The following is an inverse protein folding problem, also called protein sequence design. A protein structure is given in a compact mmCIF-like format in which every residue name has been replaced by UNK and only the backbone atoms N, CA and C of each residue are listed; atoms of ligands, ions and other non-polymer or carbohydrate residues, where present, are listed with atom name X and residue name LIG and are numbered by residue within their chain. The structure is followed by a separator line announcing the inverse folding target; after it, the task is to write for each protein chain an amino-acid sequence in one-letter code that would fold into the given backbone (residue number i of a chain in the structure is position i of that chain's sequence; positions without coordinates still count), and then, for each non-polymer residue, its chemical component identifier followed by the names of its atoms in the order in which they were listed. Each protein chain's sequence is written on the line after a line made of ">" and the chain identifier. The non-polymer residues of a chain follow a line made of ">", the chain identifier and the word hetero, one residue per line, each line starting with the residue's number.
data_IF_363481395647
#
_entry.id   IF_363481395647
#
_cell.length_a   1.000
_cell.length_b   1.000
_cell.length_c   1.000
_cell.angle_alpha   90.00
_cell.angle_beta   90.00
_cell.angle_gamma   90.00
#
_symmetry.space_group_name_H-M   'P 1'
#
loop_
_entity.id
_entity.type
_entity.pdbx_description
1 polymer ?
#
# COMPACT_ATOMS: atom_id res chain seq x y z
N UNK A 1 6.23 -35.35 -9.58
CA UNK A 1 5.92 -36.03 -10.98
C UNK A 1 7.15 -37.23 -11.42
N UNK A 2 6.69 -38.10 -10.89
CA UNK A 2 7.43 -39.18 -11.60
C UNK A 2 8.70 -39.11 -12.66
N UNK A 3 10.16 -38.97 -12.29
CA UNK A 3 10.83 -39.57 -13.32
C UNK A 3 11.06 -40.72 -14.10
N UNK A 4 10.13 -40.84 -15.07
CA UNK A 4 10.64 -41.66 -16.01
C UNK A 4 11.63 -41.95 -16.54
N UNK A 5 13.24 -42.09 -15.11
CA UNK A 5 14.20 -42.18 -15.67
C UNK A 5 14.22 -43.36 -16.62
N UNK A 6 14.65 -42.83 -18.01
CA UNK A 6 15.37 -43.61 -19.45
C UNK A 6 15.99 -44.64 -18.80
N UNK A 7 15.73 -45.65 -18.87
CA UNK A 7 17.16 -46.50 -17.88
C UNK A 7 18.05 -46.87 -19.17
N UNK A 8 18.52 -46.12 -19.60
CA UNK A 8 19.91 -46.20 -20.01
C UNK A 8 21.09 -46.38 -19.26
N UNK A 9 21.47 -47.47 -18.77
CA UNK A 9 23.09 -47.82 -18.12
C UNK A 9 23.77 -47.52 -18.97
N UNK A 10 24.69 -46.62 -18.73
CA UNK A 10 25.92 -46.51 -18.78
C UNK A 10 26.56 -47.67 -20.11
N UNK A 11 26.78 -47.29 -20.98
CA UNK A 11 27.21 -48.29 -21.90
C UNK A 11 28.54 -48.55 -21.33
N UNK A 12 28.80 -49.67 -21.26
CA UNK A 12 30.07 -50.76 -21.10
C UNK A 12 30.88 -50.53 -22.05
N UNK A 13 32.18 -50.33 -21.61
CA UNK A 13 33.17 -50.44 -22.52
C UNK A 13 33.69 -51.85 -23.35
N UNK A 14 32.51 -52.45 -24.17
CA UNK A 14 32.91 -53.12 -24.92
C UNK A 14 34.33 -52.85 -25.75
N UNK A 15 35.50 -53.59 -25.49
CA UNK A 15 36.29 -53.39 -25.96
C UNK A 15 36.39 -54.04 -27.18
N UNK A 16 36.56 -52.82 -28.83
CA UNK A 16 36.08 -53.51 -29.83
C UNK A 16 37.43 -54.45 -30.23
N UNK A 17 38.00 -55.14 -29.56
CA UNK A 17 39.59 -55.90 -29.70
C UNK A 17 38.96 -57.24 -30.11
N UNK A 18 38.11 -57.32 -30.58
CA UNK A 18 37.35 -59.21 -31.68
C UNK A 18 38.40 -58.79 -32.94
N UNK A 19 39.27 -59.43 -33.02
CA UNK A 19 39.76 -59.83 -34.08
C UNK A 19 40.53 -58.68 -35.41
N UNK A 20 41.92 -58.95 -35.10
CA UNK A 20 42.67 -58.03 -36.47
C UNK A 20 41.98 -58.34 -37.50
N UNK A 21 41.11 -57.11 -38.13
CA UNK A 21 40.58 -56.84 -39.71
C UNK A 21 41.57 -57.75 -40.63
N UNK A 22 40.92 -58.29 -41.62
CA UNK A 22 41.66 -58.98 -42.34
C UNK A 22 41.77 -58.35 -43.66
N UNK A 23 40.84 -57.47 -44.13
CA UNK A 23 40.32 -57.14 -44.94
C UNK A 23 40.66 -55.41 -45.53
N UNK A 24 41.05 -55.03 -46.33
CA UNK A 24 40.02 -53.00 -46.71
C UNK A 24 39.27 -52.78 -45.92
N UNK A 25 38.17 -53.44 -46.39
CA UNK A 25 36.86 -53.40 -46.21
C UNK A 25 36.38 -53.01 -45.04
N UNK A 26 36.78 -54.29 -44.09
CA UNK A 26 36.40 -54.89 -42.89
C UNK A 26 36.82 -53.51 -41.78
N UNK A 27 38.09 -53.31 -42.02
CA UNK A 27 38.84 -51.83 -41.24
C UNK A 27 38.42 -50.91 -41.57
N UNK A 28 37.76 -50.30 -42.85
CA UNK A 28 36.70 -49.36 -43.33
C UNK A 28 35.73 -49.33 -42.39
N UNK A 29 35.10 -50.08 -42.41
CA UNK A 29 33.77 -50.71 -41.57
C UNK A 29 33.53 -50.57 -40.43
N UNK A 30 34.95 -50.80 -39.34
CA UNK A 30 35.19 -50.89 -37.47
C UNK A 30 35.35 -49.48 -37.70
N UNK A 31 36.52 -48.67 -38.60
CA UNK A 31 36.35 -47.22 -38.26
C UNK A 31 35.05 -46.23 -38.48
N UNK A 32 34.19 -46.69 -39.48
CA UNK A 32 32.88 -46.17 -39.15
C UNK A 32 32.53 -46.09 -37.99
N UNK A 33 31.99 -47.96 -37.58
CA UNK A 33 31.66 -48.00 -35.99
C UNK A 33 31.91 -47.54 -35.33
N UNK A 34 33.38 -47.46 -35.20
CA UNK A 34 33.83 -46.64 -33.81
C UNK A 34 33.91 -45.20 -34.00
N UNK A 35 33.78 -44.59 -35.27
CA UNK A 35 33.06 -43.50 -35.08
C UNK A 35 31.97 -43.28 -34.95
N UNK A 36 30.66 -43.73 -35.47
CA UNK A 36 29.67 -43.74 -35.01
C UNK A 36 29.56 -43.59 -33.52
N UNK A 37 30.31 -44.79 -32.60
CA UNK A 37 30.15 -44.99 -31.13
C UNK A 37 30.07 -44.03 -30.45
N UNK A 38 31.64 -43.11 -31.06
CA UNK A 38 32.08 -42.06 -30.20
C UNK A 38 31.40 -40.63 -30.58
N UNK A 39 30.60 -40.53 -31.74
CA UNK A 39 30.08 -39.92 -31.95
C UNK A 39 28.42 -39.90 -30.87
N UNK A 40 27.68 -41.51 -30.62
CA UNK A 40 27.03 -41.54 -29.99
C UNK A 40 27.05 -41.25 -28.44
N UNK A 41 28.29 -41.62 -27.96
CA UNK A 41 28.80 -41.18 -26.61
C UNK A 41 28.44 -39.51 -26.53
N UNK A 42 29.37 -39.02 -27.66
CA UNK A 42 29.16 -37.43 -27.11
C UNK A 42 27.86 -36.87 -27.04
N UNK A 43 27.24 -37.28 -28.15
CA UNK A 43 25.88 -36.94 -28.13
C UNK A 43 24.89 -37.32 -26.61
N UNK A 44 24.86 -38.34 -26.34
CA UNK A 44 24.78 -38.55 -24.69
C UNK A 44 25.35 -37.81 -23.41
N UNK A 45 26.51 -37.40 -23.76
CA UNK A 45 27.15 -36.40 -22.63
C UNK A 45 26.85 -35.20 -22.65
N UNK A 46 26.11 -34.66 -23.93
CA UNK A 46 25.52 -33.37 -24.23
C UNK A 46 24.47 -33.26 -24.24
N UNK A 47 23.36 -34.42 -24.14
CA UNK A 47 22.17 -34.22 -23.86
C UNK A 47 22.47 -34.02 -21.82
N UNK A 48 23.05 -34.97 -21.45
CA UNK A 48 23.06 -34.98 -20.23
C UNK A 48 23.39 -33.45 -19.68
N UNK A 49 24.27 -32.96 -19.88
CA UNK A 49 24.63 -31.66 -19.83
C UNK A 49 23.69 -30.85 -19.90
N UNK A 50 22.60 -30.82 -20.81
CA UNK A 50 21.65 -30.02 -21.27
C UNK A 50 20.32 -30.28 -20.06
N UNK A 51 20.26 -31.78 -19.88
CA UNK A 51 19.26 -31.97 -18.53
C UNK A 51 19.68 -31.33 -17.45
N UNK A 52 20.73 -31.48 -16.96
CA UNK A 52 21.17 -30.32 -15.61
C UNK A 52 21.32 -29.09 -15.83
N UNK A 53 21.46 -28.17 -17.25
CA UNK A 53 21.41 -27.05 -17.16
C UNK A 53 19.88 -26.95 -17.15
N UNK A 54 19.29 -27.26 -17.64
CA UNK A 54 17.70 -27.04 -17.81
C UNK A 54 17.25 -27.25 -16.51
N UNK A 55 17.04 -28.43 -15.34
CA UNK A 55 16.87 -28.62 -14.43
C UNK A 55 17.63 -27.52 -13.38
N UNK A 56 18.67 -26.60 -13.65
CA UNK A 56 19.29 -25.71 -12.98
C UNK A 56 18.34 -24.59 -13.28
N UNK A 57 18.52 -24.04 -14.36
CA UNK A 57 17.39 -22.76 -14.78
C UNK A 57 15.96 -22.72 -14.73
N UNK A 58 15.03 -23.90 -14.44
CA UNK A 58 13.90 -24.24 -14.08
C UNK A 58 13.96 -23.52 -12.47
N UNK A 59 14.48 -24.16 -11.51
CA UNK A 59 14.77 -24.21 -10.03
C UNK A 59 15.18 -22.79 -10.03
N UNK A 60 16.12 -22.07 -11.17
CA UNK A 60 16.14 -20.40 -10.30
C UNK A 60 14.99 -19.67 -11.30
N UNK A 61 13.94 -20.17 -12.05
CA UNK A 61 12.48 -19.43 -12.73
C UNK A 61 12.06 -19.56 -11.13
N UNK A 62 11.76 -20.39 -10.60
CA UNK A 62 10.65 -20.50 -9.42
C UNK A 62 11.26 -20.20 -8.66
N UNK A 63 12.10 -19.63 -8.04
CA UNK A 63 12.99 -19.25 -7.14
C UNK A 63 12.47 -17.17 -7.47
N UNK A 64 12.81 -17.12 -8.78
CA UNK A 64 12.69 -15.31 -8.68
C UNK A 64 11.45 -15.50 -9.20
N UNK A 65 10.32 -15.84 -9.38
CA UNK A 65 9.16 -16.22 -9.44
C UNK A 65 8.92 -15.75 -8.02
N UNK A 66 9.03 -16.79 -7.09
CA UNK A 66 8.74 -16.17 -5.80
C UNK A 66 9.34 -15.03 -5.09
N UNK A 67 10.53 -15.11 -5.49
CA UNK A 67 10.47 -13.23 -5.00
C UNK A 67 9.89 -11.84 -5.87
N UNK A 68 9.51 -12.31 -6.95
CA UNK A 68 8.51 -11.14 -7.41
C UNK A 68 7.43 -11.14 -6.67
N UNK A 69 6.95 -12.55 -6.78
CA UNK A 69 5.45 -12.08 -5.96
C UNK A 69 5.06 -12.07 -4.75
N UNK A 70 6.56 -12.52 -3.93
CA UNK A 70 6.37 -11.40 -2.69
C UNK A 70 6.71 -9.92 -2.37
N UNK A 71 7.81 -9.79 -3.68
CA UNK A 71 8.03 -7.94 -3.36
C UNK A 71 6.84 -7.35 -3.85
N UNK A 72 6.05 -7.77 -4.49
CA UNK A 72 5.41 -7.07 -5.69
C UNK A 72 3.74 -7.16 -4.31
N UNK A 73 3.98 -8.12 -3.81
CA UNK A 73 2.74 -7.85 -2.14
C UNK A 73 3.11 -6.84 -1.19
N UNK A 74 4.37 -6.97 -0.92
CA UNK A 74 4.72 -5.97 -0.23
C UNK A 74 4.46 -4.52 -0.56
N UNK A 75 4.81 -4.51 -1.60
CA UNK A 75 4.89 -2.94 -2.34
C UNK A 75 3.30 -2.50 -2.82
N UNK A 76 2.43 -3.61 -2.49
CA UNK A 76 0.88 -3.15 -3.03
C UNK A 76 0.51 -2.52 -1.44
N UNK A 77 1.18 -3.60 -0.27
CA UNK A 77 0.68 -3.23 1.14
C UNK A 77 1.42 -1.86 1.13
N UNK A 78 2.19 -1.32 1.33
CA UNK A 78 2.78 0.72 1.21
C UNK A 78 2.10 1.02 0.28
N UNK A 79 1.76 0.87 -0.87
CA UNK A 79 0.89 1.80 -1.27
C UNK A 79 -0.55 1.78 -0.85
N UNK A 80 -1.13 0.60 -0.02
CA UNK A 80 -2.49 1.14 0.52
C UNK A 80 -2.31 1.70 1.29
N UNK A 81 -0.95 1.24 2.47
CA UNK A 81 -1.10 1.83 3.50
C UNK A 81 -0.93 3.90 3.19
N UNK A 82 -0.08 4.05 1.86
CA UNK A 82 -0.07 5.74 2.12
C UNK A 82 -1.71 6.01 1.09
N UNK A 83 -2.42 5.70 0.29
CA UNK A 83 -3.46 5.77 -0.29
C UNK A 83 -4.62 6.15 1.08
N UNK A 84 -4.55 5.26 2.02
CA UNK A 84 -6.08 5.00 2.83
C UNK A 84 -5.54 5.63 4.29
N UNK A 85 -3.83 5.56 4.70
CA UNK A 85 -3.78 6.51 6.01
C UNK A 85 -2.70 8.14 5.52
N UNK A 86 -2.00 7.82 4.66
CA UNK A 86 -0.54 8.85 4.27
C UNK A 86 -1.60 9.93 3.93
N UNK A 87 -2.16 10.08 2.61
CA UNK A 87 -3.06 10.77 2.12
C UNK A 87 -4.27 11.33 3.08
N UNK A 88 -4.84 10.81 3.98
CA UNK A 88 -6.18 11.11 4.83
C UNK A 88 -5.60 12.03 6.08
N UNK A 89 -4.13 11.57 6.54
CA UNK A 89 -3.40 12.23 7.61
C UNK A 89 -3.53 13.35 6.71
N UNK A 90 -2.74 13.68 6.28
CA UNK A 90 -2.27 14.96 5.47
C UNK A 90 -3.63 16.04 5.37
N UNK A 91 -4.53 15.44 4.64
CA UNK A 91 -5.14 16.25 4.18
C UNK A 91 -6.36 16.81 5.82
N UNK A 92 -6.23 15.53 6.74
CA UNK A 92 -6.88 15.58 8.23
C UNK A 92 -6.24 16.83 8.88
N UNK A 93 -4.93 16.82 8.31
CA UNK A 93 -3.95 17.98 8.81
C UNK A 93 -3.90 19.12 9.20
N UNK A 94 -4.37 19.67 7.73
CA UNK A 94 -4.51 20.05 6.74
C UNK A 94 -5.85 21.60 7.59
N UNK A 95 -7.13 20.43 7.41
CA UNK A 95 -8.36 21.25 8.11
C UNK A 95 -8.08 21.40 9.19
N UNK A 96 -7.72 20.76 10.28
CA UNK A 96 -7.33 20.94 11.81
C UNK A 96 -6.49 22.29 11.53
N UNK A 97 -5.32 22.73 10.90
CA UNK A 97 -4.74 23.63 10.53
C UNK A 97 -5.73 25.14 11.03
N UNK A 98 -6.21 24.76 9.77
CA UNK A 98 -7.31 25.95 9.36
C UNK A 98 -8.40 25.79 10.37
N UNK A 99 -9.11 24.86 11.21
CA UNK A 99 -10.01 25.02 12.34
C UNK A 99 -9.45 25.75 13.34
N UNK A 100 -8.23 25.03 13.67
CA UNK A 100 -7.34 25.72 14.97
C UNK A 100 -7.21 27.39 14.67
N UNK A 101 -7.19 27.82 13.39
CA UNK A 101 -6.45 29.19 12.85
C UNK A 101 -7.37 30.16 13.26
N UNK A 102 -9.05 29.59 13.03
CA UNK A 102 -10.38 30.06 13.05
C UNK A 102 -10.99 30.37 14.06
N UNK A 103 -10.59 29.10 15.30
CA UNK A 103 -11.16 29.02 15.94
C UNK A 103 -10.00 30.17 17.55
N UNK A 104 -9.34 30.49 16.79
CA UNK A 104 -7.96 31.45 17.37
C UNK A 104 -8.61 32.84 17.26
N UNK A 105 -9.27 33.12 15.98
CA UNK A 105 -9.38 34.33 14.95
C UNK A 105 -10.73 34.64 16.02
N UNK A 106 -11.94 33.42 15.92
CA UNK A 106 -12.89 34.02 16.39
C UNK A 106 -12.82 34.49 17.75
N UNK A 107 -12.15 33.46 19.01
CA UNK A 107 -11.95 33.91 19.88
C UNK A 107 -11.27 34.93 20.57
N UNK A 108 -10.39 35.78 19.34
CA UNK A 108 -9.74 36.66 20.16
C UNK A 108 -11.08 37.98 19.96
N UNK A 109 -11.33 37.79 18.60
CA UNK A 109 -12.54 38.70 17.93
C UNK A 109 -13.63 38.68 19.34
N UNK A 110 -13.90 37.83 19.57
CA UNK A 110 -15.11 37.86 20.76
C UNK A 110 -14.59 38.52 22.06
N UNK A 111 -13.61 38.43 22.42
CA UNK A 111 -12.73 39.08 23.70
C UNK A 111 -12.50 40.59 23.23
N UNK A 112 -12.01 40.71 22.61
CA UNK A 112 -12.13 42.33 21.99
C UNK A 112 -13.72 42.97 21.75
N UNK A 113 -14.12 41.86 20.75
CA UNK A 113 -16.07 42.33 21.47
C UNK A 113 -16.51 42.96 22.81
N UNK A 114 -16.32 41.34 24.11
CA UNK A 114 -16.46 41.59 25.29
C UNK A 114 -15.77 42.51 26.21
N UNK A 115 -14.31 43.17 26.03
CA UNK A 115 -13.75 44.05 26.62
C UNK A 115 -14.18 45.37 25.76
N UNK A 116 -15.10 45.69 24.49
CA UNK A 116 -15.34 46.74 24.15
C UNK A 116 -17.09 46.91 25.04
N UNK A 117 -17.52 46.01 25.34
CA UNK A 117 -19.31 45.98 26.08
C UNK A 117 -18.41 46.08 27.67
N UNK A 118 -17.77 45.54 28.17
CA UNK A 118 -16.92 45.59 29.28
C UNK A 118 -16.82 47.27 29.36
N UNK A 119 -16.03 47.70 28.69
CA UNK A 119 -15.88 49.67 29.27
C UNK A 119 -17.63 50.23 28.85
N UNK A 120 -18.15 49.92 27.51
CA UNK A 120 -19.21 51.07 27.54
C UNK A 120 -20.51 50.59 28.82
N UNK A 121 -20.20 49.40 29.58
CA UNK A 121 -21.21 49.37 30.88
C UNK A 121 -20.30 49.75 31.63
N UNK A 122 -19.15 49.84 32.28
CA UNK A 122 -18.51 50.76 32.65
C UNK A 122 -18.61 52.02 33.38
N UNK A 123 -18.78 52.96 32.10
CA UNK A 123 -18.94 54.48 31.25
C UNK A 123 -20.65 54.33 31.88
N UNK A 124 -21.59 53.41 31.88
CA UNK A 124 -22.84 53.46 32.09
C UNK A 124 -23.37 53.33 33.62
N UNK A 125 -22.67 52.61 34.10
CA UNK A 125 -22.27 52.37 35.71
C UNK A 125 -22.10 53.48 36.33
N UNK A 126 -20.64 54.08 36.01
CA UNK A 126 -20.86 55.80 36.25
C UNK A 126 -21.78 56.22 36.01
N UNK A 127 -22.48 56.61 34.96
CA UNK A 127 -23.22 57.07 35.13
C UNK A 127 -24.52 57.14 35.81
N UNK A 128 -25.37 55.96 35.84
CA UNK A 128 -26.17 55.55 36.74
C UNK A 128 -25.81 55.92 38.14
N UNK A 129 -24.97 55.35 38.87
CA UNK A 129 -24.27 55.77 39.99
C UNK A 129 -24.35 57.55 40.45
N UNK A 130 -24.16 58.31 39.22
CA UNK A 130 -24.50 59.77 38.99
C UNK A 130 -25.95 60.13 38.92
N UNK A 131 -26.48 59.12 38.84
CA UNK A 131 -28.26 59.46 38.64
C UNK A 131 -28.74 59.33 39.63
N UNK A 132 -28.56 58.01 40.06
CA UNK A 132 -28.87 57.69 41.68
C UNK A 132 -28.69 58.04 42.54
N UNK A 133 -27.34 59.34 42.34
CA UNK A 133 -26.74 60.23 43.69
C UNK A 133 -27.86 61.87 43.45
N UNK A 134 -27.69 61.99 42.21
CA UNK A 134 -28.88 63.11 42.00
C UNK A 134 -30.10 62.53 42.28
N UNK A 135 -30.74 61.25 42.19
CA UNK A 135 -31.96 60.31 42.58
C UNK A 135 -32.39 60.83 44.21
N UNK A 136 -30.87 60.37 45.16
CA UNK A 136 -30.73 60.21 46.57
C UNK A 136 -31.39 62.11 46.64
N UNK A 137 -30.72 62.93 46.56
CA UNK A 137 -30.56 64.40 46.56
C UNK A 137 -31.80 64.76 46.03
N UNK A 138 -32.61 64.48 45.36
CA UNK A 138 -34.32 64.46 44.60
C UNK A 138 -35.10 63.83 45.87
N UNK A 139 -35.23 62.88 46.32
CA UNK A 139 -35.85 62.03 47.26
C UNK A 139 -35.20 62.81 48.64
N UNK A 140 -34.43 63.55 49.20
CA UNK A 140 -34.01 64.28 50.19
C UNK A 140 -34.62 65.56 49.80
N UNK A 141 -34.80 66.39 48.85
CA UNK A 141 -35.30 67.99 48.74
C UNK A 141 -36.68 68.10 48.68
N UNK A 142 -37.27 66.48 48.22
CA UNK A 142 -38.67 66.51 48.03
C UNK A 142 -39.75 65.53 49.81
N UNK A 143 -38.61 65.41 50.64
CA UNK A 143 -39.21 64.92 51.89
C UNK A 143 -38.47 66.15 52.98
N UNK A 144 -37.76 67.37 52.62
CA UNK A 144 -37.46 68.87 53.12
C UNK A 144 -38.90 69.25 53.44
N UNK A 145 -39.08 69.30 54.70
CA UNK A 145 -40.18 70.28 55.34
C UNK A 145 -40.49 71.74 54.32
N UNK A 146 -38.88 72.36 54.13
CA UNK A 146 -38.60 73.71 53.79
C UNK A 146 -39.56 73.66 52.06
N UNK A 147 -39.39 72.64 51.44
CA UNK A 147 -39.88 72.65 49.79
C UNK A 147 -41.68 71.66 49.73
N UNK A 148 -42.17 71.67 50.96
CA UNK A 148 -43.50 71.33 51.38
C UNK A 148 -44.79 71.89 50.56
N UNK A 149 -44.71 73.21 50.51
CA UNK A 149 -45.24 74.28 49.81
C UNK A 149 -44.94 74.25 48.30
N UNK A 150 -43.88 73.99 47.56
CA UNK A 150 -43.91 73.96 46.08
C UNK A 150 -44.11 72.42 45.70
N UNK A 151 -43.89 71.50 46.40
CA UNK A 151 -44.66 69.99 46.17
C UNK A 151 -46.32 70.34 46.35
N UNK A 152 -46.92 71.18 47.16
CA UNK A 152 -48.42 71.32 46.94
C UNK A 152 -48.91 71.96 45.86
N UNK A 153 -47.87 72.82 45.06
CA UNK A 153 -48.04 73.85 44.09
C UNK A 153 -47.99 72.30 42.78
N UNK A 154 -47.38 71.51 42.88
CA UNK A 154 -47.19 70.30 42.03
C UNK A 154 -48.18 69.29 42.23
N UNK A 155 -49.18 69.36 43.36
CA UNK A 155 -49.79 68.31 43.37
C UNK A 155 -49.37 67.25 44.30
N UNK A 156 -48.27 66.88 45.27
CA UNK A 156 -47.32 66.06 45.24
C UNK A 156 -47.30 65.73 46.57
N UNK A 157 -47.88 66.92 47.40
CA UNK A 157 -47.98 66.54 48.97
C UNK A 157 -47.97 65.00 49.66
N UNK A 158 -47.65 65.13 50.90
CA UNK A 158 -47.74 63.87 51.91
C UNK A 158 -48.44 64.06 52.96
N UNK A 159 -48.24 65.63 53.44
CA UNK A 159 -48.58 65.77 55.02
C UNK A 159 -50.07 66.24 54.87
N UNK A 160 -51.20 65.91 55.80
CA UNK A 160 -52.07 66.42 56.54
C UNK A 160 -51.42 67.44 57.44
N UNK A 161 -50.83 68.56 57.00
CA UNK A 161 -50.66 69.55 57.72
C UNK A 161 -51.76 70.60 58.24
N UNK A 162 -52.78 70.50 58.85
CA UNK A 162 -53.65 71.21 59.42
C UNK A 162 -54.79 71.63 58.20
N UNK A 163 -55.46 71.07 58.05
CA UNK A 163 -57.24 71.00 58.04
C UNK A 163 -57.41 72.82 58.68
N UNK A 164 -57.24 73.72 58.33
CA UNK A 164 -57.05 74.96 58.70
C UNK A 164 -57.27 76.15 58.11
N UNK A 165 -57.02 76.06 57.12
CA UNK A 165 -58.18 77.14 55.76
C UNK A 165 -58.31 76.45 54.61
N UNK A 166 -59.83 76.65 54.15
CA UNK A 166 -60.92 76.69 52.54
C UNK A 166 -59.93 75.53 51.73
N UNK A 167 -61.08 74.73 52.04
CA UNK A 167 -61.56 73.77 50.69
C UNK A 167 -62.24 74.82 49.53
N UNK A 168 -61.23 75.07 48.37
CA UNK A 168 -61.72 76.01 47.25
C UNK A 168 -60.38 76.14 46.58
N UNK A 169 -60.31 74.78 45.86
CA UNK A 169 -59.34 75.21 44.74
C UNK A 169 -59.19 73.26 44.42
N UNK A 170 -59.36 72.63 44.34
CA UNK A 170 -59.79 71.44 43.59
C UNK A 170 -60.13 71.76 41.97
N UNK A 171 -59.16 72.34 41.45
CA UNK A 171 -59.50 72.46 39.77
C UNK A 171 -58.25 73.24 39.58
N UNK A 172 -57.53 73.28 38.28
CA UNK A 172 -56.52 73.45 37.50
C UNK A 172 -54.84 73.57 37.99
N UNK A 173 -54.71 72.46 38.58
CA UNK A 173 -53.17 71.60 38.21
C UNK A 173 -53.00 72.40 36.46
N UNK A 174 -52.04 72.81 35.78
CA UNK A 174 -52.47 73.22 34.62
C UNK A 174 -51.66 71.46 33.70
N UNK A 175 -52.40 71.43 32.60
CA UNK A 175 -52.37 70.36 31.79
C UNK A 175 -50.66 69.82 31.91
N UNK A 176 -49.40 70.28 32.52
CA UNK A 176 -48.35 70.19 32.00
C UNK A 176 -48.22 69.25 33.67
N UNK A 177 -49.20 69.50 34.35
CA UNK A 177 -48.35 69.20 35.57
C UNK A 177 -49.18 67.90 35.98
N UNK A 178 -50.20 67.39 35.16
CA UNK A 178 -51.30 66.20 36.01
C UNK A 178 -50.28 65.01 36.37
N UNK A 179 -49.05 64.90 35.67
CA UNK A 179 -48.07 63.53 36.07
C UNK A 179 -46.88 63.91 36.81
N UNK A 180 -46.96 65.31 37.53
CA UNK A 180 -45.70 65.85 37.82
C UNK A 180 -45.25 64.64 39.59
N UNK A 181 -46.11 64.41 39.84
CA UNK A 181 -45.26 63.17 41.21
C UNK A 181 -45.11 61.97 40.80
N UNK A 182 -46.22 61.32 39.85
CA UNK A 182 -45.41 60.32 38.81
C UNK A 182 -44.27 60.46 38.36
N UNK A 183 -43.86 61.05 37.67
CA UNK A 183 -42.57 61.32 37.10
C UNK A 183 -41.16 61.83 37.95
N UNK A 184 -41.59 62.45 39.35
CA UNK A 184 -40.74 62.62 40.24
C UNK A 184 -40.74 61.40 41.20
N UNK A 185 -41.48 60.25 41.59
CA UNK A 185 -41.28 59.51 41.73
C UNK A 185 -40.23 58.52 41.04
N UNK A 186 -40.79 58.63 39.40
CA UNK A 186 -40.23 57.46 38.66
C UNK A 186 -38.55 57.97 38.57
N UNK A 187 -38.49 59.69 38.52
CA UNK A 187 -36.97 60.10 38.76
C UNK A 187 -35.84 59.55 39.89
N UNK A 188 -37.17 59.10 41.30
CA UNK A 188 -36.46 58.55 42.42
C UNK A 188 -36.02 57.23 42.21
N UNK A 189 -37.02 56.39 41.58
CA UNK A 189 -36.94 54.98 41.66
C UNK A 189 -36.12 54.33 40.80
N UNK A 190 -36.42 55.07 39.72
CA UNK A 190 -35.67 54.17 38.38
C UNK A 190 -34.17 53.95 38.32
N UNK A 191 -33.07 54.94 38.90
CA UNK A 191 -31.94 54.92 38.22
C UNK A 191 -31.36 53.63 39.52
N UNK A 192 -32.04 53.37 40.68
CA UNK A 192 -31.41 52.22 41.46
C UNK A 192 -31.85 50.84 40.56
N UNK A 193 -32.94 50.57 39.84
CA UNK A 193 -32.94 49.47 38.81
C UNK A 193 -32.14 49.13 38.02
N UNK A 194 -31.42 50.80 36.61
CA UNK A 194 -31.11 50.87 36.34
C UNK A 194 -29.25 50.69 37.01
N UNK A 195 -29.18 51.08 38.13
CA UNK A 195 -27.58 50.46 38.90
C UNK A 195 -27.56 49.23 39.01
N UNK A 196 -28.94 48.20 39.08
CA UNK A 196 -27.98 47.15 39.88
C UNK A 196 -28.24 46.32 37.87
N UNK A 197 -29.68 46.55 37.20
CA UNK A 197 -28.92 46.30 35.40
C UNK A 197 -28.29 45.96 35.36
N UNK A 198 -27.14 47.24 34.79
CA UNK A 198 -25.55 47.78 34.76
C UNK A 198 -24.56 46.50 35.63
N UNK A 199 -24.93 46.27 36.93
CA UNK A 199 -23.77 45.79 37.11
C UNK A 199 -23.84 43.85 37.00
N UNK A 200 -24.86 43.62 37.16
CA UNK A 200 -25.21 42.26 36.49
C UNK A 200 -24.39 42.20 35.18
N UNK A 201 -24.57 43.34 34.09
CA UNK A 201 -23.80 43.05 32.82
C UNK A 201 -22.65 42.88 32.92
N UNK A 202 -22.11 43.91 34.06
CA UNK A 202 -20.28 44.36 34.06
C UNK A 202 -20.02 42.86 34.16
N UNK A 203 -20.67 42.06 35.41
CA UNK A 203 -20.21 41.42 36.48
C UNK A 203 -20.32 39.82 34.95
N UNK A 204 -21.45 39.72 34.42
CA UNK A 204 -21.56 38.74 33.40
C UNK A 204 -20.25 38.83 32.63
N UNK A 205 -20.27 39.83 31.84
CA UNK A 205 -19.28 40.18 30.80
C UNK A 205 -17.66 39.61 31.06
N UNK A 206 -17.32 40.13 32.19
CA UNK A 206 -16.15 40.04 32.93
C UNK A 206 -15.82 38.63 33.46
N UNK A 207 -17.10 37.94 33.72
CA UNK A 207 -16.81 36.84 34.06
C UNK A 207 -16.53 35.84 32.47
N UNK A 208 -17.46 36.01 31.61
CA UNK A 208 -17.07 35.60 30.14
C UNK A 208 -15.72 35.65 29.56
N UNK A 209 -15.33 36.94 29.50
CA UNK A 209 -13.81 37.36 29.78
C UNK A 209 -12.71 36.52 30.84
N UNK A 210 -13.00 36.39 31.81
CA UNK A 210 -12.09 35.10 32.45
C UNK A 210 -12.07 34.01 31.46
N UNK A 211 -13.29 33.01 31.65
CA UNK A 211 -13.45 32.32 31.00
C UNK A 211 -12.55 31.92 29.71
N UNK A 212 -13.34 32.98 28.67
CA UNK A 212 -12.20 32.86 27.22
C UNK A 212 -10.57 32.92 27.45
N UNK A 213 -10.30 33.86 28.71
CA UNK A 213 -9.07 34.19 28.49
C UNK A 213 -7.99 32.73 29.56
N UNK A 214 -9.11 31.91 30.46
CA UNK A 214 -8.65 30.27 31.29
C UNK A 214 -8.37 29.85 29.77
N UNK A 215 -9.32 29.26 28.85
CA UNK A 215 -9.98 28.32 27.53
C UNK A 215 -8.93 28.20 27.24
N UNK A 216 -7.95 29.11 27.21
CA UNK A 216 -6.41 29.55 26.58
C UNK A 216 -6.36 28.77 24.96
N UNK A 217 -7.07 28.80 24.10
CA UNK A 217 -7.59 28.09 22.61
C UNK A 217 -6.01 28.46 21.96
N UNK A 218 -5.08 29.44 21.56
CA UNK A 218 -4.33 30.06 21.21
C UNK A 218 -3.01 28.57 21.92
N UNK A 219 -2.81 27.65 22.99
CA UNK A 219 -2.27 26.55 22.79
C UNK A 219 -2.51 25.38 22.12
N UNK A 220 -3.53 25.62 21.16
CA UNK A 220 -3.49 24.87 20.41
C UNK A 220 -3.05 24.96 18.78
N UNK A 221 -2.26 26.26 18.90
CA UNK A 221 -1.43 26.61 17.62
C UNK A 221 -0.20 25.39 17.81
N UNK A 222 0.54 25.54 18.91
CA UNK A 222 1.78 24.67 19.00
C UNK A 222 1.62 23.24 18.96
N UNK A 223 -0.02 22.85 19.35
CA UNK A 223 -0.04 21.25 19.48
C UNK A 223 -0.52 21.00 17.80
N UNK A 224 -1.25 22.00 17.23
CA UNK A 224 -1.37 21.89 15.62
C UNK A 224 -0.37 21.71 14.79
N UNK A 225 0.95 22.90 15.03
CA UNK A 225 1.93 22.53 14.43
C UNK A 225 2.86 21.14 14.49
N UNK A 226 2.66 20.77 15.48
CA UNK A 226 3.91 19.70 16.34
C UNK A 226 3.08 18.32 15.57
N UNK A 227 1.21 18.34 15.41
CA UNK A 227 0.60 16.92 15.14
C UNK A 227 0.80 17.72 12.94
N UNK A 228 0.82 18.66 12.99
CA UNK A 228 1.41 18.60 11.45
C UNK A 228 2.74 18.47 10.86
N UNK A 229 3.29 18.71 11.83
CA UNK A 229 5.46 18.15 11.48
C UNK A 229 4.98 16.93 11.34
N UNK A 230 4.23 15.94 13.09
CA UNK A 230 4.66 14.34 12.87
C UNK A 230 3.50 13.78 11.90
N UNK A 231 2.38 14.38 11.41
CA UNK A 231 2.02 13.80 10.12
C UNK A 231 2.92 13.75 8.83
N UNK A 232 3.69 15.05 8.60
CA UNK A 232 4.56 14.92 7.63
C UNK A 232 5.90 13.99 7.45
N UNK A 233 5.97 13.84 8.59
CA UNK A 233 7.28 13.18 8.77
C UNK A 233 7.06 11.84 8.84
N UNK A 234 5.94 11.22 9.12
CA UNK A 234 5.22 10.06 8.74
C UNK A 234 4.53 9.51 7.69
N UNK A 235 4.44 10.38 6.79
CA UNK A 235 4.18 10.81 5.04
C UNK A 235 5.38 10.12 4.45
N UNK A 236 6.23 11.25 4.86
CA UNK A 236 8.17 11.08 4.07
C UNK A 236 8.31 9.90 4.31
N UNK A 237 8.04 9.23 5.55
CA UNK A 237 8.84 7.67 5.75
C UNK A 237 7.88 6.90 5.03
N UNK A 238 6.85 6.76 4.30
CA UNK A 238 5.63 5.97 3.67
C UNK A 238 6.32 5.91 2.47
N UNK A 239 6.52 7.49 1.70
CA UNK A 239 6.94 7.65 0.52
C UNK A 239 8.00 7.40 0.16
N UNK A 240 9.41 7.52 1.05
CA UNK A 240 10.44 6.75 1.28
C UNK A 240 10.11 5.26 0.84
N UNK A 241 9.39 4.65 1.64
CA UNK A 241 9.74 3.00 1.33
C UNK A 241 8.97 2.67 0.08
N UNK A 242 7.85 3.19 -0.16
CA UNK A 242 7.05 3.03 -1.21
C UNK A 242 8.59 3.47 -2.64
N UNK A 243 9.22 4.36 -2.65
CA UNK A 243 10.26 4.53 -4.13
C UNK A 243 11.44 3.38 -4.00
N UNK A 244 11.55 2.84 -2.63
CA UNK A 244 12.62 1.83 -2.40
C UNK A 244 11.92 0.71 -2.90
N UNK A 245 11.11 0.22 -2.73
CA UNK A 245 9.87 -0.94 -2.46
C UNK A 245 9.76 -0.94 -4.35
N UNK A 246 9.67 0.07 -4.93
CA UNK A 246 9.19 0.52 -6.36
C UNK A 246 11.09 -0.05 -7.10
N UNK A 247 12.00 0.75 -6.88
CA UNK A 247 12.99 0.02 -7.39
C UNK A 247 13.34 -1.63 -7.48
N UNK A 248 13.09 -1.88 -5.99
CA UNK A 248 13.36 -3.52 -5.84
C UNK A 248 12.05 -4.05 -6.28
N UNK A 249 10.89 -4.07 -6.71
CA UNK A 249 10.55 -4.49 -7.65
C UNK A 249 10.50 -4.55 -9.03
N UNK A 250 10.80 -3.62 -10.01
CA UNK A 250 11.48 -3.64 -10.68
C UNK A 250 12.56 -4.41 -10.66
N UNK A 251 13.01 -4.40 -9.86
CA UNK A 251 14.61 -5.32 -10.31
C UNK A 251 14.11 -6.81 -10.12
N UNK A 252 12.90 -6.82 -9.17
CA UNK A 252 12.79 -8.19 -8.98
C UNK A 252 12.38 -8.81 -10.38
N UNK A 253 11.23 -8.04 -11.13
CA UNK A 253 10.71 -8.29 -12.41
C UNK A 253 11.95 -8.29 -13.69
N UNK A 254 13.20 -7.66 -13.94
CA UNK A 254 14.13 -7.63 -14.97
C UNK A 254 15.12 -9.44 -14.14
N UNK A 255 15.15 -9.71 -13.43
CA UNK A 255 15.23 -10.81 -12.58
C UNK A 255 14.28 -12.35 -13.36
N UNK A 256 13.60 -11.80 -12.46
CA UNK A 256 12.46 -12.74 -13.42
C UNK A 256 12.68 -12.71 -14.85
N UNK A 257 12.30 -11.85 -15.50
CA UNK A 257 12.79 -11.83 -17.17
C UNK A 257 13.70 -12.26 -17.39
N UNK A 258 14.86 -12.31 -16.99
CA UNK A 258 15.69 -13.04 -17.41
C UNK A 258 16.08 -14.68 -17.04
N UNK A 259 15.40 -14.90 -16.12
CA UNK A 259 15.25 -16.61 -15.52
C UNK A 259 14.31 -16.97 -16.93
N UNK A 260 13.07 -16.07 -17.19
CA UNK A 260 12.59 -17.22 -17.77
C UNK A 260 12.80 -17.36 -19.66
N UNK A 261 13.91 -16.07 -19.83
CA UNK A 261 14.40 -16.51 -20.69
C UNK A 261 15.50 -17.29 -20.50
N UNK A 262 16.80 -17.86 -19.76
CA UNK A 262 17.42 -18.34 -19.61
C UNK A 262 16.85 -19.99 -19.72
N UNK A 263 15.42 -20.28 -18.79
CA UNK A 263 14.88 -21.39 -18.38
C UNK A 263 14.42 -21.94 -20.19
N UNK A 264 13.51 -20.97 -21.23
CA UNK A 264 13.30 -21.33 -22.02
C UNK A 264 14.01 -21.72 -22.98
N UNK A 265 15.01 -21.09 -22.98
CA UNK A 265 16.73 -21.47 -24.37
C UNK A 265 17.03 -22.78 -23.74
N UNK A 266 17.32 -22.82 -22.59
CA UNK A 266 17.65 -24.21 -21.84
C UNK A 266 16.82 -25.31 -22.23
N UNK A 267 15.42 -25.05 -22.54
CA UNK A 267 14.46 -25.87 -22.68
C UNK A 267 14.69 -26.52 -23.89
N UNK A 268 14.66 -25.32 -25.44
CA UNK A 268 14.28 -25.18 -26.59
C UNK A 268 16.10 -26.35 -27.03
N UNK A 269 17.13 -26.02 -26.30
CA UNK A 269 18.65 -26.60 -26.24
C UNK A 269 18.37 -28.13 -25.77
N UNK A 270 18.20 -28.50 -24.72
CA UNK A 270 17.19 -29.59 -24.56
C UNK A 270 16.83 -30.62 -25.37
N UNK A 271 15.56 -29.81 -25.45
CA UNK A 271 14.62 -30.82 -27.06
C UNK A 271 15.56 -31.16 -28.31
N UNK A 272 16.24 -29.93 -28.17
CA UNK A 272 16.92 -29.76 -29.46
C UNK A 272 18.45 -31.15 -29.85
N UNK A 273 18.68 -31.49 -28.20
CA UNK A 273 19.70 -32.10 -28.14
C UNK A 273 19.13 -33.96 -27.70
N UNK A 274 17.70 -33.81 -27.43
CA UNK A 274 17.29 -35.17 -27.41
C UNK A 274 16.98 -35.68 -28.65
N UNK A 275 16.25 -34.34 -29.76
CA UNK A 275 16.09 -34.94 -31.15
C UNK A 275 17.19 -35.39 -31.96
N UNK A 276 18.95 -34.27 -31.83
CA UNK A 276 20.06 -34.95 -32.22
C UNK A 276 20.10 -36.35 -31.90
N UNK A 277 19.77 -37.05 -30.40
CA UNK A 277 20.25 -38.04 -30.19
C UNK A 277 19.33 -39.49 -30.62
N UNK A 278 18.02 -39.22 -30.62
CA UNK A 278 16.80 -39.99 -31.50
C UNK A 278 17.31 -40.52 -32.88
N UNK A 279 17.52 -39.28 -33.66
CA UNK A 279 17.68 -39.25 -34.67
C UNK A 279 19.41 -40.56 -35.09
N UNK A 280 20.07 -40.04 -34.15
CA UNK A 280 20.86 -41.14 -34.53
C UNK A 280 21.40 -42.62 -33.83
N UNK A 281 19.87 -42.92 -32.45
CA UNK A 281 19.20 -44.42 -31.94
C UNK A 281 18.82 -44.72 -33.64
N UNK A 282 17.89 -43.87 -33.94
CA UNK A 282 16.99 -44.72 -35.31
C UNK A 282 17.98 -44.94 -36.10
N UNK A 283 19.42 -43.81 -36.48
CA UNK A 283 19.98 -44.17 -37.73
C UNK A 283 20.89 -45.74 -37.42
N UNK A 284 21.21 -45.78 -36.01
CA UNK A 284 21.77 -47.31 -35.47
C UNK A 284 20.65 -48.23 -36.15
N UNK A 285 19.56 -48.15 -35.56
CA UNK A 285 18.61 -48.92 -35.65
C UNK A 285 18.21 -49.42 -37.02
N UNK A 286 18.17 -48.48 -37.99
CA UNK A 286 18.70 -48.66 -39.86
C UNK A 286 19.77 -49.56 -40.26
N UNK A 287 21.10 -48.80 -39.80
CA UNK A 287 21.89 -49.91 -40.16
C UNK A 287 21.72 -51.08 -39.58
N UNK A 288 21.46 -51.34 -38.38
CA UNK A 288 22.10 -52.40 -37.67
C UNK A 288 20.56 -53.63 -37.20
N UNK A 289 19.60 -53.06 -37.90
CA UNK A 289 17.89 -53.68 -37.47
C UNK A 289 17.35 -53.95 -38.91
N UNK A 290 17.76 -53.65 -39.75
CA UNK A 290 17.44 -54.29 -41.06
C UNK A 290 17.85 -55.47 -41.11
N UNK A 291 16.83 -56.47 -41.03
CA UNK A 291 16.86 -58.03 -41.71
C UNK A 291 17.74 -57.34 -42.68
N UNK A 292 18.59 -58.12 -43.74
CA UNK A 292 19.48 -57.95 -45.04
C UNK A 292 18.37 -58.99 -45.43
N UNK A 293 16.83 -58.56 -45.74
CA UNK A 293 15.95 -58.73 -46.70
C UNK A 293 16.22 -58.88 -48.16
N UNK A 294 17.51 -57.91 -47.98
CA UNK A 294 17.75 -57.44 -49.68
C UNK A 294 19.04 -58.89 -50.12
N UNK A 295 19.23 -59.98 -48.89
CA UNK A 295 19.06 -61.24 -49.34
C UNK A 295 18.22 -62.17 -48.98
N UNK A 296 17.70 -62.45 -49.60
CA UNK A 296 16.70 -63.88 -49.41
C UNK A 296 17.53 -64.48 -50.21
N UNK A 297 18.26 -65.69 -49.18
CA UNK A 297 18.92 -66.89 -49.91
C UNK A 297 20.68 -66.26 -49.52
N UNK A 298 21.00 -66.34 -48.15
CA UNK A 298 22.04 -66.41 -47.11
C UNK A 298 22.33 -68.14 -47.54
N UNK A 299 22.74 -68.44 -48.55
CA UNK A 299 23.52 -69.99 -48.82
C UNK A 299 24.44 -70.24 -47.73
N UNK A 300 24.01 -70.41 -46.75
CA UNK A 300 25.61 -70.91 -46.01
C UNK A 300 25.14 -72.16 -45.13
N UNK A 301 23.69 -73.01 -45.69
CA UNK A 301 23.39 -74.02 -44.89
C UNK A 301 23.20 -75.43 -46.13
N UNK A 302 23.86 -75.13 -46.96
CA UNK A 302 24.09 -76.35 -48.37
C UNK A 302 25.12 -76.06 -49.02
N UNK A 303 26.02 -78.18 -48.62
CA UNK A 303 27.21 -77.82 -49.11
C UNK A 303 26.86 -78.19 -50.70
N UNK A 304 26.92 -77.63 -51.31
CA UNK A 304 27.09 -77.37 -52.94
C UNK A 304 28.18 -76.22 -53.06
N UNK A 305 29.09 -77.15 -53.88
CA UNK A 305 30.42 -76.92 -54.57
C UNK A 305 29.79 -76.02 -55.59
N UNK A 306 30.44 -74.19 -55.63
CA UNK A 306 30.52 -73.97 -57.07
C UNK A 306 31.15 -72.45 -56.66
N UNK A 307 32.10 -72.15 -57.51
CA UNK A 307 33.09 -71.43 -57.31
C UNK A 307 32.45 -69.50 -57.45
N UNK A 308 32.36 -68.76 -56.11
CA UNK A 308 32.95 -67.56 -55.74
C UNK A 308 32.82 -67.13 -53.80
N UNK A 309 33.72 -67.28 -53.54
CA UNK A 309 33.56 -67.79 -51.80
C UNK A 309 34.36 -65.97 -51.60
N UNK A 310 34.10 -65.05 -52.10
CA UNK A 310 34.71 -63.61 -51.47
C UNK A 310 33.61 -62.49 -51.16
N UNK A 311 31.95 -63.18 -52.52
CA UNK A 311 31.17 -62.23 -51.83
C UNK A 311 30.31 -62.56 -50.70
N UNK A 312 30.27 -63.79 -50.61
CA UNK A 312 29.33 -64.75 -49.39
C UNK A 312 30.18 -64.20 -48.30
N UNK A 313 31.59 -64.77 -48.41
CA UNK A 313 32.18 -64.41 -46.81
C UNK A 313 32.23 -62.58 -46.50
N UNK A 314 32.20 -61.68 -47.23
CA UNK A 314 32.08 -60.10 -47.07
C UNK A 314 30.22 -60.22 -46.67
N UNK A 315 29.55 -61.13 -47.00
CA UNK A 315 28.11 -60.82 -46.82
C UNK A 315 27.62 -61.55 -45.42
N UNK A 316 28.54 -62.45 -44.84
CA UNK A 316 28.44 -63.32 -43.44
C UNK A 316 28.96 -61.88 -42.56
N UNK A 317 30.15 -61.56 -43.42
CA UNK A 317 30.86 -60.60 -42.02
C UNK A 317 30.11 -59.10 -41.47
N UNK A 318 29.36 -59.46 -43.08
CA UNK A 318 28.47 -57.81 -42.52
C UNK A 318 27.21 -58.45 -41.50
N UNK A 319 26.84 -59.32 -41.74
CA UNK A 319 25.30 -60.10 -40.99
C UNK A 319 26.02 -60.42 -39.68
N UNK A 320 27.23 -60.89 -39.19
CA UNK A 320 28.12 -61.06 -38.24
C UNK A 320 28.60 -59.43 -37.56
N UNK A 321 28.77 -58.47 -38.36
CA UNK A 321 28.74 -57.20 -37.81
C UNK A 321 27.79 -56.34 -37.33
N UNK A 322 26.46 -56.58 -37.77
CA UNK A 322 24.79 -56.65 -37.30
C UNK A 322 24.93 -57.00 -35.72
N UNK A 323 25.05 -58.24 -36.00
CA UNK A 323 24.90 -59.61 -34.49
C UNK A 323 25.65 -58.34 -33.20
N UNK A 324 26.91 -58.51 -33.44
CA UNK A 324 28.00 -57.68 -32.44
C UNK A 324 27.29 -56.57 -32.07
N UNK A 325 27.06 -55.62 -33.05
CA UNK A 325 26.21 -54.14 -32.50
C UNK A 325 25.02 -54.78 -31.59
N UNK A 326 24.71 -55.74 -32.15
CA UNK A 326 23.32 -55.53 -30.98
C UNK A 326 23.83 -56.26 -29.91
N UNK A 327 24.70 -57.07 -30.11
CA UNK A 327 24.87 -58.15 -28.55
C UNK A 327 25.55 -57.09 -27.81
N UNK A 328 26.10 -55.81 -27.98
CA UNK A 328 26.68 -55.06 -27.57
C UNK A 328 26.08 -54.26 -26.41
N UNK A 329 24.81 -53.72 -27.28
CA UNK A 329 23.70 -52.67 -26.65
C UNK A 329 22.37 -53.45 -26.53
N UNK A 330 22.22 -54.33 -27.07
CA UNK A 330 20.46 -54.92 -26.58
C UNK A 330 21.19 -56.09 -25.70
N UNK A 331 20.86 -55.63 -23.91
CA UNK A 331 20.40 -56.54 -22.97
C UNK A 331 19.40 -57.93 -23.18
N UNK A 332 20.26 -58.86 -23.41
CA UNK A 332 19.30 -60.14 -22.70
C UNK A 332 18.92 -60.17 -21.42
N UNK A 333 17.51 -59.73 -21.17
CA UNK A 333 17.00 -59.73 -20.06
C UNK A 333 16.81 -61.49 -19.83
N UNK A 334 16.73 -62.08 -18.86
CA UNK A 334 17.20 -63.21 -17.86
C UNK A 334 15.75 -63.72 -18.10
N UNK A 335 14.76 -63.37 -19.05
CA UNK A 335 13.08 -64.30 -19.05
C UNK A 335 13.07 -64.04 -20.91
N UNK A 336 14.04 -64.61 -22.08
CA UNK A 336 13.45 -65.01 -23.25
C UNK A 336 12.88 -64.45 -24.18
N UNK A 337 12.90 -63.10 -23.80
CA UNK A 337 11.83 -61.82 -24.66
C UNK A 337 13.43 -60.82 -25.00
N UNK A 338 13.46 -61.26 -26.40
CA UNK A 338 14.22 -60.14 -26.96
C UNK A 338 13.26 -58.77 -27.49
N UNK A 339 13.13 -58.03 -26.10
CA UNK A 339 12.79 -56.51 -26.53
C UNK A 339 13.91 -55.44 -26.85
N UNK A 340 13.47 -54.73 -28.16
CA UNK A 340 14.49 -53.94 -28.47
C UNK A 340 13.43 -52.49 -28.73
N UNK A 341 13.41 -52.11 -27.14
CA UNK A 341 12.77 -50.85 -27.14
C UNK A 341 14.12 -49.77 -26.98
#
# INVERSE_FOLDING_TARGET
>A
MTIESSNMRNPKNGNCNGNEAKTITQKNLHQIKEDYCNRLKGKLGELSESEVTSDGTLMMYEKKKCVFVKTEKNFQMLRNLELKVGVELIQASEEIKKNVAASISQNDALVAGLKAVLMTAKNAKVAFANLRESAAKLDAAMNDSCNSGQLKILGCSNDNCNEGEKQHEASNAPNECQDACRILNKLVERPIDLSQEIDIICNSVADIIGIQSFSNVKSLEKFQQDFASNAKTFDDLIQTQINTATAGLKKSQDDLTLAIKSHTQSSYALYGKRNELETLVEVKDYLCCHKCSCIGDCGCNEGGNEDNNRFKKCKCDICDICKEVTEIYCIRDNEGGSSCD
#
